data_IF_387668367227
#
_entry.id   IF_387668367227
#
_cell.length_a   1.000
_cell.length_b   1.000
_cell.length_c   1.000
_cell.angle_alpha   90.00
_cell.angle_beta   90.00
_cell.angle_gamma   90.00
#
_symmetry.space_group_name_H-M   'P 1'
#
loop_
_entity.id
_entity.type
_entity.pdbx_description
1 polymer ?
#
# COMPACT_ATOMS: atom_id res chain seq x y z
N UNK A 1 0.04 -13.87 1.05
CA UNK A 1 -0.92 -13.33 2.11
C UNK A 1 -1.45 -12.03 2.13
N UNK A 2 -0.80 -10.70 1.58
CA UNK A 2 -1.35 -9.54 0.91
C UNK A 2 -2.82 -9.56 0.45
N UNK A 3 -2.81 -10.94 -0.82
CA UNK A 3 -4.16 -10.85 -1.17
C UNK A 3 -5.32 -11.34 -0.76
N UNK A 4 -5.17 -12.31 0.38
CA UNK A 4 -6.20 -13.02 1.17
C UNK A 4 -6.84 -11.64 1.97
N UNK A 5 -5.87 -11.12 2.79
CA UNK A 5 -5.95 -9.95 3.58
C UNK A 5 -6.62 -9.04 2.71
N UNK A 6 -6.41 -8.63 2.15
CA UNK A 6 -7.35 -7.64 0.99
C UNK A 6 -8.78 -7.91 0.27
N UNK A 7 -9.16 -9.53 0.42
CA UNK A 7 -10.20 -9.97 0.18
C UNK A 7 -11.12 -9.53 1.52
N UNK A 8 -10.68 -10.04 2.79
CA UNK A 8 -11.31 -10.06 3.79
C UNK A 8 -11.96 -8.60 4.37
N UNK A 9 -11.04 -7.66 4.07
CA UNK A 9 -11.12 -5.52 4.48
C UNK A 9 -11.99 -5.70 3.31
N UNK A 10 -12.19 -5.93 1.89
CA UNK A 10 -13.01 -5.35 1.09
C UNK A 10 -12.93 -3.69 1.09
N UNK A 11 -11.93 -3.16 0.75
CA UNK A 11 -11.72 -1.78 0.95
C UNK A 11 -12.64 -1.03 0.19
N UNK A 12 -13.56 -0.05 0.71
CA UNK A 12 -14.02 0.82 0.03
C UNK A 12 -13.72 2.34 -0.39
N UNK A 13 -12.73 2.74 0.62
CA UNK A 13 -11.72 4.29 0.24
C UNK A 13 -10.37 3.63 -0.08
N UNK A 14 -9.40 5.47 -0.42
CA UNK A 14 -8.63 4.99 -0.17
C UNK A 14 -7.72 5.09 0.97
N UNK A 15 -8.42 5.35 2.27
CA UNK A 15 -7.40 5.11 3.55
C UNK A 15 -7.96 3.83 3.87
N UNK A 16 -8.76 2.94 3.43
CA UNK A 16 -8.58 1.57 3.76
C UNK A 16 -7.86 1.09 3.17
N UNK A 17 -7.31 1.38 1.83
CA UNK A 17 -5.82 0.67 0.81
C UNK A 17 -4.70 1.41 1.90
N UNK A 18 -4.76 2.32 2.13
CA UNK A 18 -3.77 2.32 3.47
C UNK A 18 -3.49 1.99 4.27
N UNK A 19 -4.74 1.82 5.40
CA UNK A 19 -4.27 1.14 6.17
C UNK A 19 -4.41 -0.40 6.25
N UNK A 20 -4.68 -0.73 5.32
CA UNK A 20 -4.11 -2.23 4.67
C UNK A 20 -2.57 -2.52 4.81
N UNK A 21 -2.28 -1.66 4.24
CA UNK A 21 -0.48 -1.08 3.30
C UNK A 21 0.04 -1.40 5.08
N UNK A 22 -0.44 -0.47 5.82
CA UNK A 22 0.27 -0.14 7.11
C UNK A 22 0.03 -1.44 8.06
N UNK A 23 -1.09 -2.13 8.16
CA UNK A 23 -1.05 -3.74 8.84
C UNK A 23 -0.69 -4.96 8.36
N UNK A 24 -0.28 -5.26 7.48
CA UNK A 24 0.13 -6.41 6.97
C UNK A 24 1.78 -6.35 7.36
N UNK A 25 2.23 -5.37 7.79
CA UNK A 25 3.73 -5.44 8.30
C UNK A 25 3.88 -6.60 9.48
N UNK A 26 4.87 -7.25 9.41
CA UNK A 26 5.20 -8.51 10.33
C UNK A 26 5.09 -8.47 11.77
N UNK A 27 5.42 -6.92 12.16
CA UNK A 27 5.41 -6.24 13.59
C UNK A 27 3.66 -6.13 14.22
N UNK A 28 3.07 -5.59 13.23
CA UNK A 28 1.41 -5.29 13.51
C UNK A 28 0.82 -6.40 13.84
N UNK A 29 1.36 -7.39 12.75
CA UNK A 29 0.31 -8.88 12.78
C UNK A 29 1.01 -9.55 13.73
N UNK A 30 2.19 -9.82 14.99
CA UNK A 30 2.29 -10.48 16.35
C UNK A 30 1.64 -9.93 17.14
N UNK A 31 1.27 -8.46 16.92
CA UNK A 31 0.67 -8.16 18.50
C UNK A 31 -1.02 -8.29 18.39
N UNK A 32 -1.84 -8.94 17.58
CA UNK A 32 -3.37 -8.82 17.04
C UNK A 32 -3.71 -7.96 17.02
N UNK A 33 -3.33 -6.95 16.42
CA UNK A 33 -3.08 -5.37 15.94
C UNK A 33 -4.78 -6.06 14.86
N UNK A 34 -3.75 -6.83 13.45
CA UNK A 34 -4.59 -6.92 12.49
C UNK A 34 -5.67 -8.06 12.76
N UNK A 35 -6.15 -8.72 13.84
CA UNK A 35 -7.15 -9.46 13.65
C UNK A 35 -8.05 -8.12 14.68
N UNK A 36 -7.57 -7.99 15.86
CA UNK A 36 -8.99 -6.73 16.27
C UNK A 36 -9.17 -5.62 14.93
N UNK A 37 -8.36 -5.10 14.65
CA UNK A 37 -8.66 -4.33 13.15
C UNK A 37 -9.59 -4.89 12.17
N UNK A 38 -9.20 -6.07 11.93
CA UNK A 38 -10.57 -7.00 11.33
C UNK A 38 -11.78 -7.61 11.84
N UNK A 39 -11.88 -7.68 13.24
CA UNK A 39 -13.22 -8.15 14.39
C UNK A 39 -14.12 -6.65 14.40
N UNK A 40 -13.03 -5.23 14.24
CA UNK A 40 -14.20 -4.17 14.58
C UNK A 40 -14.42 -3.67 13.17
N UNK A 41 -13.80 -3.79 11.80
CA UNK A 41 -14.25 -3.36 10.43
C UNK A 41 -15.36 -4.35 10.18
N UNK A 42 -15.64 -5.33 10.73
CA UNK A 42 -16.77 -6.42 10.47
C UNK A 42 -18.10 -5.93 10.98
N UNK A 43 -17.64 -5.18 12.52
CA UNK A 43 -18.55 -5.26 13.42
C UNK A 43 -18.91 -6.26 14.45
N UNK A 44 -17.81 -6.98 14.44
CA UNK A 44 -17.88 -8.19 15.43
C UNK A 44 -16.95 -8.46 16.61
N UNK A 45 -16.25 -6.84 16.70
CA UNK A 45 -15.88 -5.99 18.35
C UNK A 45 -16.11 -4.59 18.33
N UNK A 46 -16.98 -4.09 19.34
CA UNK A 46 -16.92 -2.40 19.36
C UNK A 46 -15.63 -1.54 19.47
N UNK A 47 -15.76 -0.31 18.67
CA UNK A 47 -14.62 0.24 18.22
C UNK A 47 -14.55 1.31 19.95
N UNK A 48 -13.32 0.67 20.65
CA UNK A 48 -13.57 1.45 21.91
C UNK A 48 -12.08 2.59 21.77
N UNK A 49 -12.32 3.58 22.18
CA UNK A 49 -11.33 4.70 22.07
C UNK A 49 -10.57 4.73 23.64
N UNK A 50 -9.43 5.31 23.64
CA UNK A 50 -8.63 5.35 25.69
C UNK A 50 -9.17 6.14 26.19
N UNK A 51 -9.77 7.78 24.93
CA UNK A 51 -10.96 9.09 25.26
C UNK A 51 -11.16 9.34 24.52
N UNK A 52 -12.33 10.11 25.07
CA UNK A 52 -13.43 10.28 23.71
C UNK A 52 -12.47 11.92 22.91
N UNK A 53 -11.65 12.25 22.97
CA UNK A 53 -10.99 13.36 22.73
C UNK A 53 -10.08 12.43 21.51
N UNK A 54 -9.47 11.52 21.84
CA UNK A 54 -8.58 10.89 20.49
C UNK A 54 -9.85 10.29 19.36
N UNK A 55 -10.95 10.01 19.64
CA UNK A 55 -11.75 9.70 18.38
C UNK A 55 -11.13 10.66 16.90
N UNK A 56 -10.90 11.26 17.19
CA UNK A 56 -10.29 12.49 15.80
C UNK A 56 -8.94 11.91 15.03
N UNK A 57 -8.28 11.22 16.78
CA UNK A 57 -7.17 11.02 16.03
C UNK A 57 -7.34 9.50 15.07
N UNK A 58 -8.35 9.06 16.05
CA UNK A 58 -8.11 7.19 15.55
C UNK A 58 -9.40 6.89 14.80
N UNK A 59 -10.04 7.62 14.48
CA UNK A 59 -11.48 7.14 13.99
C UNK A 59 -11.39 6.10 12.30
N UNK A 60 -10.06 6.75 11.92
CA UNK A 60 -9.98 6.28 10.54
C UNK A 60 -9.26 4.97 10.52
N UNK A 61 -8.96 4.39 11.84
CA UNK A 61 -7.97 3.26 11.93
C UNK A 61 -8.98 2.34 13.13
N UNK A 62 -10.28 2.86 13.52
CA UNK A 62 -11.18 2.02 14.35
C UNK A 62 -10.36 1.82 15.89
N UNK A 63 -10.04 3.20 16.01
CA UNK A 63 -9.57 2.92 17.69
C UNK A 63 -7.99 2.87 17.81
N UNK A 64 -7.25 1.95 16.58
CA UNK A 64 -6.34 1.23 16.58
C UNK A 64 -5.03 2.44 16.39
N UNK A 65 -4.16 2.98 17.12
CA UNK A 65 -3.10 3.25 16.51
C UNK A 65 -2.46 3.24 15.39
N UNK A 66 -1.97 3.22 14.10
CA UNK A 66 -1.55 2.68 13.10
C UNK A 66 -0.03 3.47 12.75
N UNK A 67 -0.39 4.68 12.78
CA UNK A 67 -0.13 6.28 12.32
C UNK A 67 1.38 6.56 12.94
N UNK A 68 2.45 7.25 13.03
CA UNK A 68 2.95 8.03 13.78
C UNK A 68 2.21 9.19 14.15
N UNK A 69 1.94 10.24 13.21
CA UNK A 69 0.90 11.02 12.86
C UNK A 69 -0.07 11.18 13.41
N UNK A 70 -0.43 9.87 13.91
CA UNK A 70 -1.43 9.42 15.30
C UNK A 70 -1.11 9.75 16.68
N UNK A 71 -0.26 9.45 16.61
CA UNK A 71 0.91 10.06 18.26
C UNK A 71 0.72 11.23 18.59
N UNK A 72 1.65 11.92 17.44
CA UNK A 72 1.86 13.07 17.27
C UNK A 72 0.45 13.94 17.38
N UNK A 73 -0.73 13.86 17.23
CA UNK A 73 -1.72 14.13 17.09
C UNK A 73 -2.47 13.92 18.51
N UNK A 74 -2.66 13.05 19.31
CA UNK A 74 -2.92 12.56 20.41
C UNK A 74 -2.19 13.29 21.52
N UNK A 75 -0.86 13.15 21.42
CA UNK A 75 -0.35 13.95 21.73
C UNK A 75 -0.57 15.23 22.08
N UNK A 76 -0.65 16.17 20.73
CA UNK A 76 -1.01 17.43 21.02
C UNK A 76 -2.37 17.17 21.42
N UNK A 77 -3.82 17.03 20.99
CA UNK A 77 -5.00 16.85 21.84
C UNK A 77 -5.02 16.86 23.25
N UNK A 78 -4.28 16.27 23.60
CA UNK A 78 -4.52 15.54 25.42
C UNK A 78 -3.61 16.18 26.04
N UNK A 79 -2.54 16.38 25.68
CA UNK A 79 -1.55 16.87 26.06
C UNK A 79 -0.68 18.22 25.78
N UNK A 80 -1.46 19.00 24.58
CA UNK A 80 -1.36 20.26 24.38
C UNK A 80 0.73 20.54 24.27
N UNK A 81 0.86 18.98 23.79
CA UNK A 81 2.13 19.40 23.07
C UNK A 81 2.40 20.64 21.90
N UNK A 82 3.46 20.78 21.69
CA UNK A 82 3.72 22.03 20.79
C UNK A 82 4.37 21.24 20.13
N UNK A 83 4.78 22.19 18.55
CA UNK A 83 5.79 21.12 17.45
C UNK A 83 6.93 20.72 17.64
N UNK A 84 7.71 21.16 19.09
CA UNK A 84 8.93 20.99 19.42
C UNK A 84 8.79 19.63 19.81
N UNK A 85 8.08 19.96 21.06
CA UNK A 85 7.62 18.36 21.88
C UNK A 85 7.24 17.14 20.85
N UNK A 86 6.73 17.14 19.61
CA UNK A 86 6.29 16.70 19.01
C UNK A 86 7.03 15.63 18.35
N UNK A 87 8.43 16.36 18.05
CA UNK A 87 9.17 16.60 17.12
C UNK A 87 10.00 15.57 18.02
N UNK A 88 10.45 16.03 19.34
CA UNK A 88 11.01 15.18 20.52
C UNK A 88 10.58 13.80 20.31
N UNK A 89 8.94 13.78 20.64
CA UNK A 89 8.56 12.54 20.82
C UNK A 89 8.58 11.24 19.31
N UNK A 90 8.54 12.21 18.48
CA UNK A 90 8.79 11.42 16.84
C UNK A 90 9.90 10.80 16.76
N UNK A 91 11.34 11.23 17.06
CA UNK A 91 12.58 11.34 17.77
C UNK A 91 12.67 9.72 18.27
N UNK A 92 12.28 10.20 19.88
CA UNK A 92 12.19 8.96 20.62
C UNK A 92 11.30 7.62 20.48
N UNK A 93 10.22 8.02 19.74
CA UNK A 93 9.85 6.27 18.72
C UNK A 93 10.34 5.76 17.96
N UNK A 94 11.46 6.50 17.91
CA UNK A 94 12.35 6.17 15.93
C UNK A 94 13.34 5.68 16.96
N UNK A 95 13.92 5.80 17.33
CA UNK A 95 15.10 5.72 18.13
C UNK A 95 15.18 4.25 19.23
N UNK A 96 14.19 4.55 19.92
CA UNK A 96 13.82 3.41 21.20
C UNK A 96 13.75 1.93 20.23
N UNK A 97 13.38 1.63 19.24
CA UNK A 97 13.64 0.25 18.61
C UNK A 97 14.83 -0.49 18.41
N UNK A 98 15.90 0.27 18.68
CA UNK A 98 17.47 -0.27 18.66
C UNK A 98 17.43 -0.13 20.15
N UNK A 99 17.52 -1.31 20.68
CA UNK A 99 18.54 -1.31 22.26
C UNK A 99 19.96 -0.66 21.83
N UNK A 100 20.01 0.82 22.28
CA UNK A 100 21.14 1.53 21.94
C UNK A 100 22.00 0.90 22.69
N UNK A 101 23.44 -0.05 22.57
CA UNK A 101 23.96 -0.18 23.63
C UNK A 101 24.98 0.38 24.47
N UNK A 102 24.77 1.87 24.79
CA UNK A 102 24.80 2.65 25.45
C UNK A 102 23.67 3.04 26.54
N UNK A 103 22.13 2.47 26.66
CA UNK A 103 21.35 2.83 27.90
C UNK A 103 21.05 4.13 27.31
N UNK A 104 21.29 4.63 26.27
CA UNK A 104 20.73 6.04 26.21
C UNK A 104 19.29 6.48 25.62
N UNK A 105 18.91 5.47 25.66
CA UNK A 105 16.89 5.30 24.58
C UNK A 105 16.23 5.52 25.52
N UNK A 106 15.90 4.67 26.79
CA UNK A 106 15.19 4.30 27.69
C UNK A 106 14.80 6.25 28.78
N UNK A 107 15.86 6.83 28.90
CA UNK A 107 16.12 8.35 29.50
C UNK A 107 15.29 9.06 28.48
N UNK A 108 15.23 9.11 27.62
CA UNK A 108 14.27 10.19 26.47
C UNK A 108 12.87 10.09 26.69
N UNK A 109 12.65 8.84 26.90
CA UNK A 109 11.11 8.10 26.61
C UNK A 109 10.42 8.58 28.25
N UNK A 110 11.50 8.29 28.83
CA UNK A 110 10.89 8.69 30.88
C UNK A 110 11.24 10.06 30.57
N UNK A 111 11.57 11.23 29.73
CA UNK A 111 11.27 12.68 30.01
C UNK A 111 10.22 12.91 29.25
N UNK A 112 9.71 12.84 27.92
CA UNK A 112 8.60 12.43 27.47
C UNK A 112 7.63 12.59 28.52
N UNK A 113 7.34 11.07 29.01
CA UNK A 113 6.40 10.53 29.56
C UNK A 113 6.46 11.52 30.54
N UNK A 114 7.23 12.13 31.80
CA UNK A 114 7.05 13.27 32.78
C UNK A 114 6.24 14.48 32.11
N UNK A 115 6.88 14.86 31.17
CA UNK A 115 6.80 16.50 30.30
C UNK A 115 5.07 16.15 30.16
N UNK A 116 4.17 14.60 28.98
CA UNK A 116 3.16 14.48 28.82
C UNK A 116 2.07 14.74 30.29
N UNK A 117 2.76 13.92 30.97
CA UNK A 117 1.69 13.76 32.42
C UNK A 117 1.40 14.86 33.24
N UNK A 118 2.70 15.54 33.26
CA UNK A 118 2.69 17.20 33.92
C UNK A 118 1.69 18.06 33.09
N UNK A 119 1.84 18.25 31.36
CA UNK A 119 1.00 18.85 30.25
C UNK A 119 -0.68 18.29 30.61
N UNK A 120 -0.72 17.05 30.40
CA UNK A 120 -2.39 16.55 30.20
C UNK A 120 -3.07 16.43 31.92
N UNK A 121 -2.36 16.52 33.11
CA UNK A 121 -2.40 17.26 34.03
C UNK A 121 -2.77 18.60 34.70
N UNK A 122 -2.12 19.54 33.74
CA UNK A 122 -2.39 20.88 33.90
C UNK A 122 -3.70 21.24 32.90
N UNK A 123 -3.82 20.39 31.72
CA UNK A 123 -4.93 20.31 31.32
C UNK A 123 -6.41 19.68 31.61
N UNK A 124 -6.11 19.15 33.09
CA UNK A 124 -7.32 19.03 33.98
C UNK A 124 -8.02 16.89 34.14
N UNK A 125 -7.03 16.63 32.95
CA UNK A 125 -7.62 14.94 33.13
C UNK A 125 -7.45 14.23 34.27
N UNK A 126 -7.22 13.30 34.73
CA UNK A 126 -7.37 12.44 35.85
C UNK A 126 -5.82 11.26 35.68
N UNK A 127 -5.20 11.19 36.51
CA UNK A 127 -4.13 10.25 36.65
C UNK A 127 -4.69 8.76 35.37
N UNK A 128 -5.82 8.22 36.04
CA UNK A 128 -5.99 7.16 35.49
C UNK A 128 -6.31 7.32 33.48
N UNK A 129 -6.78 8.48 33.25
CA UNK A 129 -7.05 8.67 31.87
C UNK A 129 -5.71 9.23 30.99
N UNK A 130 -5.02 9.52 31.80
CA UNK A 130 -3.61 10.20 31.61
C UNK A 130 -2.68 8.65 31.23
N UNK A 131 -2.73 7.59 32.14
CA UNK A 131 -1.97 6.17 32.10
C UNK A 131 -2.09 5.56 31.13
N UNK A 132 -3.82 5.29 30.82
CA UNK A 132 -4.33 4.58 29.60
C UNK A 132 -4.19 5.56 28.45
N UNK A 133 -4.15 6.52 28.30
CA UNK A 133 -3.66 7.15 27.12
C UNK A 133 -1.72 6.90 26.74
N UNK A 134 -0.98 7.25 27.88
CA UNK A 134 0.60 7.47 27.68
C UNK A 134 0.30 5.35 27.03
N UNK A 135 -0.10 4.63 27.87
CA UNK A 135 0.05 3.18 27.92
C UNK A 135 -0.05 3.02 26.20
N UNK A 136 -0.92 3.29 25.62
CA UNK A 136 -1.61 3.30 24.19
C UNK A 136 -0.11 4.13 23.04
N UNK A 137 0.24 4.98 23.95
CA UNK A 137 1.42 5.77 22.84
C UNK A 137 2.76 5.01 22.66
N UNK A 138 2.83 3.95 24.26
CA UNK A 138 3.96 3.85 24.16
C UNK A 138 4.21 1.79 23.39
N UNK A 139 2.85 1.33 23.78
CA UNK A 139 2.55 -0.14 22.88
C UNK A 139 2.45 0.34 21.17
N UNK A 140 2.65 1.55 20.97
CA UNK A 140 2.58 1.95 19.30
C UNK A 140 4.29 2.31 19.07
N UNK A 141 4.91 2.52 19.99
CA UNK A 141 6.29 3.64 19.35
C UNK A 141 7.02 2.35 18.43
N UNK A 142 7.17 0.65 18.75
CA UNK A 142 7.64 -0.61 18.02
C UNK A 142 6.95 -0.45 16.75
N UNK A 143 6.06 -0.10 16.52
CA UNK A 143 4.99 -0.55 14.73
C UNK A 143 4.73 0.65 14.24
N UNK A 144 4.54 1.69 14.42
CA UNK A 144 4.29 2.88 13.83
C UNK A 144 4.84 2.90 12.29
N UNK A 145 3.72 3.33 11.63
CA UNK A 145 3.96 3.47 10.03
C UNK A 145 3.66 5.21 9.43
N UNK A 146 4.59 5.58 8.92
CA UNK A 146 4.16 6.69 8.38
C UNK A 146 2.88 7.42 7.42
N UNK A 147 2.25 7.48 7.99
CA UNK A 147 0.69 7.81 6.98
C UNK A 147 0.83 8.56 5.77
N UNK A 148 1.51 9.52 5.61
CA UNK A 148 2.16 10.42 4.13
C UNK A 148 2.35 9.29 3.51
N UNK A 149 3.94 8.26 4.14
CA UNK A 149 3.84 7.29 2.63
C UNK A 149 2.53 6.31 2.57
N UNK A 150 2.28 6.07 3.39
CA UNK A 150 0.87 4.66 3.31
C UNK A 150 0.09 5.38 2.18
N UNK A 151 -0.43 6.69 1.88
CA UNK A 151 -1.03 7.46 1.48
C UNK A 151 -0.61 7.60 -0.09
N UNK A 152 0.40 7.84 -0.42
CA UNK A 152 1.18 8.03 -1.71
C UNK A 152 1.10 6.68 -2.33
N UNK A 153 1.55 5.48 -1.84
CA UNK A 153 1.77 3.69 -2.10
C UNK A 153 -0.14 3.35 -2.33
N UNK A 154 -0.98 3.69 -1.60
CA UNK A 154 -2.21 3.38 -1.67
C UNK A 154 -2.83 4.24 -2.66
N UNK A 155 -2.38 5.68 -3.05
CA UNK A 155 -2.38 6.20 -4.57
C UNK A 155 -2.27 5.26 -5.58
N UNK A 156 -0.88 4.79 -5.72
CA UNK A 156 -0.37 4.49 -6.74
C UNK A 156 -0.77 2.75 -6.95
N UNK A 157 -1.47 2.09 -5.96
CA UNK A 157 -1.72 0.91 -5.93
C UNK A 157 -3.34 0.93 -6.46
N UNK A 158 -4.09 2.18 -6.27
CA UNK A 158 -5.44 2.42 -6.18
C UNK A 158 -5.40 2.99 -8.07
N UNK A 159 -4.57 3.94 -8.95
CA UNK A 159 -4.40 4.31 -9.97
C UNK A 159 -4.16 2.90 -10.90
N UNK A 160 -3.47 2.13 -10.14
CA UNK A 160 -2.50 0.82 -10.83
C UNK A 160 -4.09 -0.31 -11.26
N UNK A 161 -4.96 -0.78 -10.16
CA UNK A 161 -6.09 -1.21 -9.81
C UNK A 161 -7.09 -0.80 -11.05
N UNK A 162 -7.75 0.65 -10.73
CA UNK A 162 -8.32 1.28 -11.83
C UNK A 162 -8.06 1.58 -13.05
N UNK A 163 -6.40 1.26 -13.42
CA UNK A 163 -6.19 1.17 -14.97
C UNK A 163 -6.51 -0.40 -15.43
N UNK A 164 -6.25 -1.27 -14.90
CA UNK A 164 -6.37 -2.37 -14.44
C UNK A 164 -7.94 -3.07 -15.06
N UNK A 165 -8.66 -2.42 -13.99
CA UNK A 165 -10.18 -2.76 -14.46
C UNK A 165 -10.90 -1.84 -15.37
N UNK A 166 -10.04 -0.35 -15.80
CA UNK A 166 -10.98 0.09 -17.13
C UNK A 166 -10.40 -0.04 -18.24
N UNK A 167 -8.60 -0.36 -18.40
CA UNK A 167 -8.25 -0.46 -19.23
C UNK A 167 -7.33 -1.68 -19.39
N UNK A 168 -7.76 -2.63 -19.00
CA UNK A 168 -6.80 -4.11 -18.76
C UNK A 168 -6.13 -4.24 -19.94
N UNK A 169 -6.63 -4.15 -21.33
CA UNK A 169 -5.11 -4.38 -22.38
C UNK A 169 -3.99 -3.31 -22.59
N UNK A 170 -4.47 -2.54 -22.25
CA UNK A 170 -3.58 -1.23 -22.00
C UNK A 170 -2.70 -1.87 -20.70
N UNK A 171 -3.20 -1.88 -19.22
CA UNK A 171 -2.45 -2.07 -19.00
C UNK A 171 -1.50 -2.86 -18.65
N UNK A 172 -2.03 -4.16 -18.74
CA UNK A 172 -0.84 -5.38 -19.14
C UNK A 172 0.22 -5.09 -20.21
N UNK A 173 0.00 -4.47 -21.27
CA UNK A 173 0.91 -4.45 -22.46
C UNK A 173 1.69 -3.46 -21.82
N UNK A 174 1.38 -1.85 -21.02
CA UNK A 174 2.49 -1.33 -20.64
C UNK A 174 3.27 -1.83 -19.46
N UNK A 175 2.83 -3.08 -18.66
CA UNK A 175 3.15 -3.86 -17.41
C UNK A 175 4.60 -4.98 -17.60
N UNK A 176 3.68 -5.68 -18.89
CA UNK A 176 4.84 -6.30 -19.45
C UNK A 176 6.13 -5.91 -20.16
N UNK A 177 5.90 -4.81 -21.04
CA UNK A 177 6.88 -3.99 -21.48
C UNK A 177 7.69 -3.39 -20.49
N UNK A 178 7.22 -2.50 -19.32
CA UNK A 178 7.96 -2.36 -18.31
C UNK A 178 8.63 -3.74 -17.80
N UNK A 179 9.12 -4.94 -17.95
CA UNK A 179 9.59 -6.09 -17.25
C UNK A 179 8.67 -6.41 -16.11
N UNK A 180 7.25 -5.87 -16.19
CA UNK A 180 6.72 -6.15 -14.76
C UNK A 180 6.94 -5.58 -13.86
N UNK A 181 7.98 -6.71 -12.33
CA UNK A 181 8.04 -5.83 -11.45
C UNK A 181 8.37 -7.15 -10.44
N UNK A 182 7.52 -7.83 -9.35
CA UNK A 182 7.85 -8.38 -8.65
C UNK A 182 8.01 -9.91 -9.17
N UNK A 183 6.99 -10.55 -9.77
CA UNK A 183 7.24 -11.68 -10.84
C UNK A 183 7.42 -11.42 -11.81
N UNK A 184 8.10 -12.82 -12.28
CA UNK A 184 8.28 -12.62 -14.32
C UNK A 184 7.28 -12.60 -15.24
N UNK A 185 7.75 -12.46 -16.07
CA UNK A 185 6.83 -11.76 -17.20
C UNK A 185 5.57 -12.86 -17.72
N UNK A 186 6.16 -14.22 -17.63
CA UNK A 186 5.23 -15.09 -17.63
C UNK A 186 4.14 -15.31 -17.00
N UNK A 187 4.26 -14.46 -15.85
CA UNK A 187 3.26 -14.43 -14.46
C UNK A 187 2.32 -13.32 -15.15
N UNK A 188 2.57 -12.72 -15.45
CA UNK A 188 1.68 -11.45 -15.99
C UNK A 188 0.95 -11.86 -17.35
N UNK A 189 1.55 -12.31 -18.34
CA UNK A 189 1.02 -12.93 -19.07
C UNK A 189 -0.42 -13.80 -18.85
N UNK A 190 0.21 -14.88 -17.73
CA UNK A 190 -1.04 -15.81 -17.41
C UNK A 190 -2.18 -15.12 -16.73
N UNK A 191 -1.55 -14.07 -15.95
CA UNK A 191 -2.73 -13.17 -15.47
C UNK A 191 -3.63 -12.52 -16.29
N UNK A 192 -2.97 -11.59 -17.53
CA UNK A 192 -3.64 -11.34 -18.41
C UNK A 192 -4.73 -12.13 -19.25
N UNK A 193 -4.27 -13.50 -19.77
CA UNK A 193 -5.62 -14.60 -19.75
C UNK A 193 -6.01 -15.13 -19.14
N UNK A 194 -6.16 -14.36 -17.67
CA UNK A 194 -7.17 -14.87 -16.77
C UNK A 194 -7.90 -13.92 -16.70
N UNK A 195 -7.41 -12.58 -17.30
CA UNK A 195 -8.52 -11.84 -17.54
C UNK A 195 -9.11 -11.41 -18.74
N UNK A 196 -9.39 -12.68 -19.51
CA UNK A 196 -9.74 -12.38 -20.83
C UNK A 196 -9.14 -12.16 -22.22
N UNK A 197 -7.82 -11.54 -21.59
CA UNK A 197 -7.48 -10.85 -22.84
C UNK A 197 -6.42 -12.14 -23.86
N UNK A 198 -6.64 -11.97 -24.60
CA UNK A 198 -6.41 -13.05 -25.59
C UNK A 198 -4.76 -12.52 -26.65
N UNK A 199 -3.30 -13.21 -25.95
CA UNK A 199 -2.18 -13.22 -26.65
C UNK A 199 -2.19 -13.90 -27.52
N UNK A 200 -1.33 -13.19 -28.44
CA UNK A 200 -1.36 -13.62 -29.86
C UNK A 200 0.20 -13.17 -30.23
N UNK A 201 0.82 -14.59 -31.03
CA UNK A 201 1.80 -14.85 -31.14
C UNK A 201 2.07 -13.69 -32.12
N UNK A 202 4.08 -13.18 -31.83
CA UNK A 202 4.38 -12.44 -32.88
C UNK A 202 3.66 -12.80 -34.69
N UNK A 203 3.47 -11.22 -35.12
CA UNK A 203 2.97 -11.23 -36.44
C UNK A 203 4.66 -10.57 -37.26
N UNK A 204 5.26 -10.98 -38.80
CA UNK A 204 5.54 -9.94 -39.25
C UNK A 204 5.30 -8.49 -39.63
N UNK A 205 3.84 -8.83 -40.10
CA UNK A 205 3.51 -7.46 -40.36
C UNK A 205 2.38 -6.90 -39.09
N UNK A 206 2.15 -6.88 -38.51
CA UNK A 206 1.19 -6.51 -37.03
C UNK A 206 2.23 -6.08 -35.87
N UNK A 207 3.38 -7.23 -35.79
CA UNK A 207 3.81 -6.97 -34.34
C UNK A 207 4.48 -5.67 -34.25
N UNK A 208 4.93 -4.93 -33.30
CA UNK A 208 5.67 -3.79 -33.10
C UNK A 208 7.42 -4.85 -32.27
N UNK A 209 8.09 -3.96 -31.67
CA UNK A 209 9.50 -4.15 -31.10
C UNK A 209 9.13 -4.66 -30.04
N UNK A 210 7.90 -4.14 -29.29
CA UNK A 210 7.31 -4.37 -27.74
C UNK A 210 6.18 -5.28 -28.06
N UNK A 211 5.49 -5.95 -26.80
CA UNK A 211 3.94 -6.01 -26.84
C UNK A 211 2.79 -4.66 -27.46
N UNK A 212 2.10 -4.44 -28.38
CA UNK A 212 1.13 -3.51 -28.22
C UNK A 212 -0.12 -4.11 -28.45
N UNK A 213 -1.21 -3.55 -28.02
CA UNK A 213 -2.67 -3.73 -28.14
C UNK A 213 -3.24 -3.59 -29.57
N UNK A 214 -3.95 -5.29 -29.93
CA UNK A 214 -4.80 -4.36 -31.21
C UNK A 214 -5.87 -4.93 -31.42
N UNK A 215 -6.98 -4.08 -32.02
CA UNK A 215 -8.49 -4.60 -31.99
C UNK A 215 -9.11 -5.87 -32.56
N UNK A 216 -9.67 -6.25 -31.75
CA UNK A 216 -10.14 -7.60 -32.50
C UNK A 216 -11.14 -7.40 -34.17
N UNK A 217 -10.66 -8.03 -34.91
CA UNK A 217 -11.37 -7.75 -36.50
C UNK A 217 -12.84 -8.55 -36.34
N UNK A 218 -13.04 -8.86 -35.38
CA UNK A 218 -14.32 -10.08 -35.55
C UNK A 218 -15.12 -9.84 -34.27
N UNK A 219 -16.80 -9.53 -34.68
CA UNK A 219 -17.87 -8.83 -33.85
C UNK A 219 -17.93 -10.40 -33.42
N UNK A 220 -17.25 -11.01 -32.55
CA UNK A 220 -18.13 -12.70 -31.89
C UNK A 220 -18.32 -12.08 -30.58
N UNK A 221 -19.50 -11.87 -30.09
CA UNK A 221 -20.48 -11.41 -29.24
C UNK A 221 -20.04 -11.80 -28.34
N UNK A 222 -19.06 -12.72 -27.46
CA UNK A 222 -18.66 -13.65 -25.75
C UNK A 222 -17.31 -13.05 -25.39
N UNK A 223 -16.45 -12.19 -26.30
CA UNK A 223 -15.35 -11.75 -25.51
C UNK A 223 -15.83 -10.46 -24.94
N UNK A 224 -15.33 -10.35 -23.88
CA UNK A 224 -15.50 -9.03 -22.79
C UNK A 224 -14.72 -7.70 -22.94
N UNK A 225 -13.73 -8.31 -24.06
CA UNK A 225 -12.29 -7.27 -24.43
C UNK A 225 -12.70 -7.41 -26.03
N UNK A 226 -12.69 -6.18 -26.19
CA UNK A 226 -12.69 -5.63 -27.83
C UNK A 226 -11.30 -6.31 -28.74
N UNK A 227 -10.04 -5.67 -27.64
CA UNK A 227 -8.85 -5.98 -27.50
C UNK A 227 -7.97 -6.81 -27.30
N UNK A 228 -6.81 -7.17 -28.00
CA UNK A 228 -5.84 -7.98 -28.08
C UNK A 228 -4.50 -7.51 -27.82
N UNK A 229 -3.95 -8.51 -27.06
CA UNK A 229 -2.50 -8.19 -26.89
C UNK A 229 -1.56 -9.34 -28.19
N UNK A 230 -0.33 -8.41 -28.87
CA UNK A 230 0.02 -9.08 -29.91
C UNK A 230 1.75 -8.80 -29.16
N UNK A 231 2.67 -9.90 -29.37
CA UNK A 231 3.79 -10.18 -28.69
C UNK A 231 4.62 -9.58 -29.75
N UNK A 232 5.30 -8.92 -29.12
CA UNK A 232 6.06 -8.26 -30.37
C UNK A 232 7.79 -8.69 -30.46
N UNK A 233 7.92 -8.29 -31.67
CA UNK A 233 9.31 -8.96 -31.93
C UNK A 233 10.74 -9.06 -31.33
N UNK A 234 10.71 -8.48 -30.26
CA UNK A 234 12.00 -8.13 -29.37
C UNK A 234 11.84 -9.41 -27.95
N UNK A 235 11.18 -10.37 -28.29
CA UNK A 235 10.73 -11.61 -27.44
C UNK A 235 10.99 -12.91 -28.14
N UNK A 236 11.13 -12.92 -29.63
CA UNK A 236 12.26 -13.81 -30.28
C UNK A 236 13.43 -14.08 -29.91
N UNK A 237 13.99 -14.95 -29.35
CA UNK A 237 15.27 -15.00 -29.05
C UNK A 237 16.19 -15.07 -29.85
N UNK A 238 16.19 -15.25 -30.92
CA UNK A 238 16.85 -15.33 -32.13
C UNK A 238 17.15 -14.54 -33.00
N UNK A 239 15.99 -13.41 -32.60
CA UNK A 239 15.92 -11.97 -33.49
C UNK A 239 16.73 -10.80 -33.03
N UNK A 240 17.39 -10.53 -33.63
CA UNK A 240 18.68 -8.92 -33.32
C UNK A 240 17.94 -8.00 -33.57
N UNK A 241 18.01 -6.87 -32.78
CA UNK A 241 17.67 -5.45 -32.81
C UNK A 241 17.87 -5.01 -34.21
N UNK A 242 18.90 -4.96 -35.11
CA UNK A 242 19.17 -4.57 -36.47
C UNK A 242 18.28 -5.44 -37.10
N UNK A 243 17.67 -6.53 -36.74
CA UNK A 243 16.63 -7.52 -37.84
C UNK A 243 15.66 -7.03 -37.85
N UNK A 244 15.33 -6.40 -36.11
CA UNK A 244 13.75 -6.28 -36.15
C UNK A 244 13.36 -5.12 -36.58
N UNK A 245 14.47 -3.72 -36.75
CA UNK A 245 14.59 -2.98 -37.60
C UNK A 245 14.29 -2.84 -38.74
N UNK A 246 14.85 -3.96 -39.77
CA UNK A 246 14.89 -3.96 -41.10
C UNK A 246 13.49 -4.76 -41.47
N UNK A 247 12.49 -5.77 -40.27
CA UNK A 247 11.53 -6.44 -40.39
C UNK A 247 10.55 -5.05 -40.25
N UNK A 248 10.50 -3.71 -39.37
CA UNK A 248 9.55 -3.19 -39.77
C UNK A 248 10.00 -1.84 -40.49
N UNK A 249 10.91 -1.92 -41.30
CA UNK A 249 10.80 -1.24 -42.09
C UNK A 249 10.35 -1.29 -43.09
N UNK A 250 10.48 -3.00 -43.36
CA UNK A 250 10.23 -3.57 -45.03
C UNK A 250 8.84 -3.63 -45.25
N UNK A 251 8.05 -3.99 -44.04
CA UNK A 251 6.47 -4.53 -43.74
C UNK A 251 6.24 -3.74 -44.49
N UNK A 252 4.74 -3.90 -45.25
CA UNK A 252 3.88 -5.47 -45.19
C UNK A 252 4.44 -6.35 -46.29
N UNK A 253 4.71 -8.08 -45.66
CA UNK A 253 5.37 -8.73 -46.35
C UNK A 253 4.47 -9.45 -47.15
N UNK A 254 4.04 -9.58 -48.14
CA UNK A 254 2.86 -10.27 -48.99
C UNK A 254 3.22 -11.58 -49.14
N UNK A 255 4.33 -12.23 -48.91
CA UNK A 255 4.40 -13.45 -49.30
C UNK A 255 5.02 -14.34 -48.16
N UNK A 256 4.74 -15.41 -47.53
CA UNK A 256 5.27 -16.35 -46.55
C UNK A 256 5.31 -17.48 -46.79
#
# INVERSE_FOLDING_TARGET
MVRQFLKRIKPKTLMDIANAIAIIRPGPAQGGMKEKFLKRLKNEEKIEYPHPILKNALKHTLGIPIYQEQILQIAHDFAKFSLSDGDMLRRAMTKDLRPSLDGRGSNRMKKLEKLFFSKAKKSGYNKKEIENVWERIQSFSSFGFNKAHSITYATLAYLSAYQKFYNPSKFFCRLINNKGGYYPTYAYINEARRWGIKIIAPDVNKSDINFSVINKTNNTVRAKSTTCLITGLSEIKTLSFPAINRILKFRPFKNG
#
